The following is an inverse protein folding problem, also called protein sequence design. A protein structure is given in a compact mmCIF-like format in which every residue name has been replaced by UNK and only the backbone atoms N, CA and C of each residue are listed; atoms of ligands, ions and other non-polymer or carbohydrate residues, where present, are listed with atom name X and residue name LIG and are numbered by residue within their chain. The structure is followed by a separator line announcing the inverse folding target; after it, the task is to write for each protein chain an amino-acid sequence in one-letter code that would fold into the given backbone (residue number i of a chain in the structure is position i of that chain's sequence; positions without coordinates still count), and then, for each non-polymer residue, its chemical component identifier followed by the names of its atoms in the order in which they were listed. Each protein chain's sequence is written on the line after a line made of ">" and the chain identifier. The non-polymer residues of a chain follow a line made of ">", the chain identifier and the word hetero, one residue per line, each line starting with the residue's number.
data_IF_665565221726
#
_entry.id   IF_665565221726
#
_cell.length_a   1.000
_cell.length_b   1.000
_cell.length_c   1.000
_cell.angle_alpha   90.00
_cell.angle_beta   90.00
_cell.angle_gamma   90.00
#
_symmetry.space_group_name_H-M   'P 1'
#
loop_
_entity.id
_entity.type
_entity.pdbx_description
1 polymer ?
#
# COMPACT_ATOMS: atom_id res chain seq x y z
N UNK A 1 38.67 2.26 -10.35
CA UNK A 1 38.61 1.50 -9.24
C UNK A 1 37.50 0.64 -8.87
N UNK A 2 37.31 -0.14 -8.25
CA UNK A 2 35.98 -0.82 -7.89
C UNK A 2 35.56 -0.43 -6.51
N UNK A 3 34.83 -0.10 -6.39
CA UNK A 3 34.35 0.74 -5.13
C UNK A 3 34.35 -0.33 -3.55
N UNK A 4 35.25 -0.46 -2.58
CA UNK A 4 35.20 -1.16 -1.77
C UNK A 4 34.28 -1.23 -1.04
N UNK A 5 33.28 -2.79 -0.49
CA UNK A 5 32.48 -3.17 -0.22
C UNK A 5 32.94 -2.78 1.62
N UNK A 6 31.65 -2.36 2.35
CA UNK A 6 31.73 -2.12 3.84
C UNK A 6 32.47 -3.50 4.67
N UNK A 7 32.74 -4.84 4.34
CA UNK A 7 33.34 -5.90 4.73
C UNK A 7 34.87 -5.51 4.14
N UNK A 8 35.48 -4.91 3.54
CA UNK A 8 36.75 -4.74 2.68
C UNK A 8 37.12 -3.49 3.46
N UNK A 9 36.21 -2.76 4.23
CA UNK A 9 36.88 -1.76 5.05
C UNK A 9 37.04 -1.62 6.35
N UNK A 10 36.48 -3.32 6.86
CA UNK A 10 36.60 -3.64 7.99
C UNK A 10 38.45 -3.74 8.88
N UNK A 11 38.39 -3.77 10.09
CA UNK A 11 38.91 -4.31 10.65
C UNK A 11 38.86 -4.48 11.95
N UNK A 12 39.96 -5.58 12.49
CA UNK A 12 39.53 -6.42 13.73
C UNK A 12 39.65 -6.06 14.57
N UNK A 13 38.71 -5.79 15.93
CA UNK A 13 38.59 -5.40 17.35
C UNK A 13 37.93 -4.03 16.83
N UNK A 14 37.69 -3.31 15.67
CA UNK A 14 37.16 -2.31 15.71
C UNK A 14 36.02 -1.92 16.33
N UNK A 15 35.40 -1.04 16.79
CA UNK A 15 33.77 -0.31 17.75
C UNK A 15 33.49 0.68 17.23
N UNK A 16 32.35 0.57 16.16
CA UNK A 16 31.92 2.18 15.44
C UNK A 16 31.01 2.69 16.83
N UNK A 17 30.35 1.90 17.58
CA UNK A 17 29.40 2.52 18.63
C UNK A 17 29.55 2.16 20.46
N UNK A 18 29.67 2.92 21.32
CA UNK A 18 30.01 2.67 22.05
C UNK A 18 28.27 2.70 23.49
N UNK A 19 28.07 1.85 23.33
CA UNK A 19 26.82 1.52 24.89
C UNK A 19 26.66 2.04 25.54
N UNK A 20 25.93 2.72 26.52
CA UNK A 20 26.39 2.80 27.95
C UNK A 20 26.33 1.25 28.74
N UNK A 21 26.92 1.47 30.02
CA UNK A 21 27.45 0.29 31.22
C UNK A 21 25.96 0.28 31.60
N UNK A 22 25.96 -0.96 31.52
CA UNK A 22 24.63 -1.79 32.24
C UNK A 22 24.32 -0.53 33.50
N UNK A 23 22.97 -0.42 33.19
CA UNK A 23 22.36 -0.04 35.32
C UNK A 23 21.59 -0.84 35.72
N UNK A 24 22.01 -2.09 35.09
CA UNK A 24 21.18 -3.40 35.71
C UNK A 24 21.99 -4.97 36.31
N UNK A 25 21.94 -5.23 37.14
CA UNK A 25 22.73 -6.94 37.57
C UNK A 25 22.93 -7.55 35.97
N UNK A 26 24.49 -8.06 35.66
CA UNK A 26 25.00 -9.22 34.52
C UNK A 26 24.44 -10.29 34.98
N UNK A 27 23.99 -10.77 34.11
CA UNK A 27 23.50 -12.43 33.87
C UNK A 27 24.06 -12.82 33.00
N UNK A 28 24.87 -14.25 33.17
CA UNK A 28 25.31 -15.30 32.68
C UNK A 28 24.63 -15.71 31.14
N UNK A 29 25.25 -15.89 30.06
CA UNK A 29 24.14 -16.26 28.69
C UNK A 29 24.90 -17.70 28.88
N UNK A 30 23.65 -19.11 28.23
CA UNK A 30 23.56 -20.30 28.68
C UNK A 30 24.83 -20.49 27.11
N UNK A 31 25.96 -20.97 27.55
CA UNK A 31 26.96 -21.42 26.41
C UNK A 31 26.09 -22.05 25.61
N UNK A 32 25.17 -23.40 25.97
CA UNK A 32 24.56 -23.98 24.89
C UNK A 32 23.64 -23.05 23.86
N UNK A 33 23.63 -22.00 23.64
CA UNK A 33 22.95 -21.12 22.77
C UNK A 33 24.18 -19.84 21.88
N UNK A 34 24.96 -19.75 22.46
CA UNK A 34 25.98 -19.36 21.97
C UNK A 34 26.30 -19.27 20.89
N UNK A 35 26.48 -18.28 19.97
CA UNK A 35 27.16 -18.32 18.51
C UNK A 35 28.77 -18.10 19.05
N UNK A 36 29.15 -18.91 17.66
CA UNK A 36 30.75 -18.77 18.06
C UNK A 36 31.46 -17.63 17.35
N UNK A 37 30.97 -17.22 16.30
CA UNK A 37 31.36 -15.94 15.59
C UNK A 37 30.04 -15.22 14.43
N UNK A 38 30.45 -13.88 14.86
CA UNK A 38 29.57 -12.83 14.09
C UNK A 38 30.03 -12.13 13.10
N UNK A 39 30.01 -12.74 11.66
CA UNK A 39 30.79 -12.14 10.21
C UNK A 39 30.13 -11.12 10.19
N UNK A 40 30.07 -9.69 11.24
CA UNK A 40 29.84 -8.46 11.00
C UNK A 40 31.10 -7.36 10.84
N UNK A 41 31.02 -6.45 9.74
CA UNK A 41 32.41 -5.55 9.58
C UNK A 41 32.26 -4.99 10.90
N UNK A 42 33.57 -4.61 10.62
CA UNK A 42 34.14 -4.08 12.06
C UNK A 42 34.83 -2.64 11.70
N UNK A 43 33.78 -1.83 12.11
CA UNK A 43 34.22 -0.12 11.28
C UNK A 43 33.91 1.11 12.54
N UNK A 44 34.95 2.29 12.22
CA UNK A 44 34.14 3.42 13.62
C UNK A 44 33.23 3.76 12.63
N UNK A 45 32.67 5.08 13.45
CA UNK A 45 30.93 5.71 13.25
C UNK A 45 31.35 6.41 11.74
N UNK A 46 33.09 7.16 11.90
CA UNK A 46 33.06 7.79 10.86
C UNK A 46 33.57 6.97 9.49
N UNK A 47 33.91 5.51 9.83
CA UNK A 47 34.36 4.82 8.52
C UNK A 47 32.42 4.82 7.96
N UNK A 48 31.90 4.22 8.74
CA UNK A 48 29.86 4.47 8.05
C UNK A 48 29.84 5.29 7.47
N UNK A 49 30.08 6.34 8.48
CA UNK A 49 29.33 7.69 7.59
C UNK A 49 29.76 7.74 6.23
N UNK A 50 31.56 7.99 5.99
CA UNK A 50 31.86 8.04 4.92
C UNK A 50 31.17 7.01 3.64
N UNK A 51 31.31 5.61 4.16
CA UNK A 51 30.81 4.85 3.33
C UNK A 51 29.40 4.95 2.87
N UNK A 52 28.35 5.25 3.46
CA UNK A 52 27.31 5.23 3.45
C UNK A 52 26.79 6.91 2.20
N UNK A 53 27.68 8.24 2.71
CA UNK A 53 27.17 8.90 2.09
C UNK A 53 28.09 9.05 0.92
N UNK A 54 29.34 8.60 0.57
CA UNK A 54 30.04 8.19 -0.77
C UNK A 54 28.62 7.13 -1.60
N UNK A 55 28.66 6.16 -0.88
CA UNK A 55 27.62 5.22 -1.61
C UNK A 55 26.01 6.36 -2.11
N UNK A 56 25.41 7.50 -1.32
CA UNK A 56 24.32 8.35 -2.09
C UNK A 56 24.85 8.65 -2.67
N UNK A 57 26.02 9.29 -2.76
CA UNK A 57 26.52 10.40 -4.17
C UNK A 57 26.82 9.43 -5.48
N UNK A 58 26.42 7.55 -5.30
CA UNK A 58 26.45 7.30 -7.00
C UNK A 58 25.73 6.97 -7.01
N UNK A 59 24.01 7.21 -6.12
CA UNK A 59 22.95 7.00 -6.78
C UNK A 59 22.26 8.23 -7.63
N UNK A 60 21.43 8.21 -8.73
CA UNK A 60 20.68 8.76 -8.78
C UNK A 60 19.25 8.47 -8.40
N UNK A 61 18.92 10.17 -8.18
CA UNK A 61 17.56 10.24 -7.14
C UNK A 61 16.56 11.36 -7.85
N UNK A 62 15.47 12.14 -7.16
CA UNK A 62 14.24 12.46 -7.40
C UNK A 62 14.98 14.17 -6.91
N UNK A 63 16.19 14.35 -5.92
CA UNK A 63 16.34 15.30 -5.07
C UNK A 63 17.16 15.87 -6.45
N UNK A 64 18.20 14.82 -7.18
CA UNK A 64 18.75 15.14 -8.06
C UNK A 64 18.80 15.73 -9.68
N UNK A 65 17.35 15.39 -9.62
CA UNK A 65 16.72 15.69 -11.09
C UNK A 65 15.60 14.96 -11.57
N UNK A 66 14.97 15.01 -12.54
CA UNK A 66 14.09 14.62 -13.02
C UNK A 66 13.93 12.83 -13.06
N UNK A 67 13.07 12.40 -12.71
CA UNK A 67 13.20 10.98 -12.97
C UNK A 67 11.57 10.39 -14.04
N UNK A 68 11.92 9.94 -14.83
CA UNK A 68 10.39 10.48 -15.57
C UNK A 68 9.84 8.60 -15.99
N UNK A 69 10.10 8.07 -14.54
CA UNK A 69 9.86 6.74 -14.43
C UNK A 69 7.86 6.25 -14.81
N UNK A 70 7.89 6.43 -15.99
CA UNK A 70 5.97 5.56 -16.23
C UNK A 70 5.63 4.87 -14.94
N UNK A 71 4.34 4.83 -14.73
CA UNK A 71 3.86 4.02 -13.56
C UNK A 71 4.67 4.24 -12.56
N UNK A 72 5.58 4.93 -11.97
CA UNK A 72 6.35 5.17 -11.01
C UNK A 72 5.73 6.33 -9.70
N UNK A 73 5.28 7.12 -10.64
CA UNK A 73 4.80 9.23 -10.04
C UNK A 73 6.16 9.30 -9.03
N UNK A 74 7.19 9.35 -10.04
CA UNK A 74 8.06 10.12 -9.45
C UNK A 74 8.31 11.22 -8.84
N UNK A 75 7.39 11.63 -7.88
CA UNK A 75 7.06 13.04 -7.71
C UNK A 75 7.80 13.96 -6.35
N UNK A 76 8.13 15.00 -5.97
CA UNK A 76 9.10 15.21 -5.06
C UNK A 76 8.00 14.77 -3.85
N UNK A 77 8.88 14.12 -2.65
CA UNK A 77 8.73 13.71 -1.39
C UNK A 77 8.73 14.90 -0.50
N UNK A 78 7.89 15.99 0.03
CA UNK A 78 7.81 16.93 0.97
C UNK A 78 9.21 16.57 2.25
N UNK A 79 9.80 17.47 2.19
CA UNK A 79 10.49 17.20 3.30
C UNK A 79 9.60 17.03 4.78
N UNK A 80 8.48 18.11 4.96
CA UNK A 80 8.08 17.89 5.95
C UNK A 80 7.44 16.90 6.48
N UNK A 81 7.33 16.27 4.96
CA UNK A 81 6.43 14.47 5.69
C UNK A 81 7.40 14.10 6.47
N UNK A 82 9.14 13.90 6.16
CA UNK A 82 9.87 13.22 6.98
C UNK A 82 10.19 14.02 8.28
N UNK A 83 10.10 15.26 8.29
CA UNK A 83 9.58 15.71 9.99
C UNK A 83 8.20 15.37 10.87
N UNK A 84 7.27 15.61 10.21
CA UNK A 84 6.31 14.95 10.46
C UNK A 84 6.27 13.07 11.17
N UNK A 85 6.68 12.65 10.27
CA UNK A 85 6.77 11.04 10.96
C UNK A 85 7.72 10.51 11.88
N UNK A 86 8.87 11.79 11.92
CA UNK A 86 9.58 11.87 12.95
C UNK A 86 9.26 12.36 14.12
N UNK A 87 7.75 13.09 14.74
CA UNK A 87 7.16 13.38 15.87
C UNK A 87 7.29 12.18 16.69
N UNK A 88 7.94 12.47 17.61
CA UNK A 88 8.44 11.47 19.37
C UNK A 88 6.82 10.39 19.40
N UNK A 89 5.70 11.36 19.64
CA UNK A 89 4.49 10.82 19.86
C UNK A 89 4.14 9.49 18.55
N UNK A 90 4.37 9.84 16.99
CA UNK A 90 4.04 8.69 16.49
C UNK A 90 5.64 7.93 15.97
N UNK A 91 7.10 7.98 16.31
CA UNK A 91 8.29 7.07 15.96
C UNK A 91 8.37 7.03 17.07
N UNK A 92 8.37 6.75 18.50
CA UNK A 92 8.45 6.32 19.56
C UNK A 92 7.12 5.27 20.24
N UNK A 93 5.72 5.29 19.54
CA UNK A 93 5.70 4.10 19.37
C UNK A 93 5.21 3.04 19.25
N UNK A 94 4.90 2.14 20.34
CA UNK A 94 5.00 0.38 19.97
C UNK A 94 3.57 -0.12 19.59
N UNK A 95 3.42 -0.70 18.64
CA UNK A 95 2.21 -1.51 18.58
C UNK A 95 1.64 -2.08 19.28
N UNK A 96 2.07 -2.22 20.37
CA UNK A 96 0.98 -2.78 21.55
C UNK A 96 0.97 -2.32 22.35
N UNK A 97 1.07 -1.08 22.76
CA UNK A 97 1.10 -0.15 23.86
C UNK A 97 -0.42 -0.02 23.82
N UNK A 98 -0.73 0.19 25.16
CA UNK A 98 -2.32 0.54 25.67
C UNK A 98 -3.18 1.40 24.41
N UNK A 99 -4.29 1.39 23.44
CA UNK A 99 -5.02 1.61 22.94
C UNK A 99 -5.47 2.99 23.16
N UNK A 100 -5.75 3.66 24.72
CA UNK A 100 -5.49 4.51 25.44
C UNK A 100 -4.60 5.76 25.18
N UNK A 101 -3.45 5.41 24.83
CA UNK A 101 -2.09 6.03 24.61
C UNK A 101 -1.65 6.02 23.59
N UNK A 102 -2.11 5.65 22.19
CA UNK A 102 -2.53 6.51 20.80
C UNK A 102 -3.32 6.54 20.22
N UNK A 103 -4.37 7.21 20.75
CA UNK A 103 -5.54 8.14 20.56
C UNK A 103 -5.11 8.60 19.08
N UNK A 104 -3.91 9.54 19.56
CA UNK A 104 -2.99 10.53 17.99
C UNK A 104 -3.05 9.43 17.07
N UNK A 105 -2.44 8.62 16.75
CA UNK A 105 -2.17 7.74 15.99
C UNK A 105 -3.54 6.90 15.27
N UNK A 106 -4.51 6.55 16.55
CA UNK A 106 -5.54 5.87 15.82
C UNK A 106 -6.62 6.62 14.93
N UNK A 107 -6.33 8.33 15.53
CA UNK A 107 -7.00 9.24 15.08
C UNK A 107 -6.53 9.70 13.00
N UNK A 108 -5.31 9.44 13.21
CA UNK A 108 -4.51 9.99 12.08
C UNK A 108 -4.73 8.42 11.16
N UNK A 109 -5.33 7.21 11.37
CA UNK A 109 -5.24 5.95 10.73
C UNK A 109 -6.78 6.45 9.90
N UNK A 110 -7.55 6.45 10.95
CA UNK A 110 -9.12 6.48 11.13
C UNK A 110 -9.51 7.87 9.39
N UNK A 111 -8.84 9.00 10.31
CA UNK A 111 -9.21 9.70 8.56
C UNK A 111 -7.93 9.75 7.60
N UNK A 112 -7.27 9.19 7.60
CA UNK A 112 -6.44 8.21 6.44
C UNK A 112 -7.47 7.45 5.49
N UNK A 113 -7.94 6.47 6.41
CA UNK A 113 -9.04 5.34 5.91
C UNK A 113 -10.50 6.71 5.05
N UNK A 114 -10.74 7.22 6.06
CA UNK A 114 -11.94 8.35 5.77
C UNK A 114 -11.49 9.61 4.57
N UNK A 115 -10.51 9.55 4.02
CA UNK A 115 -10.00 10.47 3.22
C UNK A 115 -9.53 9.97 2.05
N UNK A 116 -9.13 8.53 1.90
CA UNK A 116 -9.30 7.34 1.22
C UNK A 116 -10.19 6.84 0.42
N UNK A 117 -11.15 6.66 1.53
CA UNK A 117 -12.70 6.86 1.19
C UNK A 117 -13.24 7.83 -0.15
N UNK A 118 -13.24 9.26 0.72
CA UNK A 118 -13.36 9.81 -0.21
C UNK A 118 -12.70 10.40 -1.42
N UNK A 119 -11.80 10.32 -1.22
CA UNK A 119 -10.86 10.58 -2.97
C UNK A 119 -11.27 9.46 -3.69
N UNK A 120 -11.74 7.97 -3.55
CA UNK A 120 -11.36 7.41 -4.43
C UNK A 120 -13.07 6.76 -4.56
N UNK A 121 -14.13 7.34 -3.70
CA UNK A 121 -15.39 7.16 -3.96
C UNK A 121 -15.98 5.58 -3.20
N UNK A 122 -15.29 5.31 -2.08
CA UNK A 122 -15.37 3.75 -1.83
C UNK A 122 -15.82 4.07 0.05
N UNK A 123 -16.80 2.74 0.29
CA UNK A 123 -17.54 3.15 1.39
C UNK A 123 -16.62 2.55 2.78
N UNK A 124 -15.23 1.41 2.63
CA UNK A 124 -14.26 1.01 3.27
C UNK A 124 -13.12 0.96 3.04
N UNK A 125 -12.03 1.48 3.62
CA UNK A 125 -10.72 1.26 3.96
C UNK A 125 -9.93 0.47 4.28
N UNK A 126 -9.06 -0.51 3.92
CA UNK A 126 -7.87 -1.01 4.90
C UNK A 126 -6.55 -0.65 4.73
N UNK A 127 -6.06 0.23 5.82
CA UNK A 127 -4.54 0.40 5.63
C UNK A 127 -3.39 -0.48 5.87
N UNK A 128 -3.78 -1.77 5.93
CA UNK A 128 -2.58 -2.91 6.50
C UNK A 128 -1.75 -3.31 5.39
N UNK A 129 -2.54 -3.33 3.79
CA UNK A 129 -1.41 -3.69 2.74
C UNK A 129 -0.13 -3.33 3.13
N UNK A 130 1.00 -3.53 2.84
CA UNK A 130 2.60 -3.45 2.74
C UNK A 130 2.66 -2.38 1.36
N UNK A 131 2.32 -2.70 0.24
CA UNK A 131 2.26 -2.38 -1.06
C UNK A 131 1.56 -2.58 -1.92
N UNK A 132 1.34 -2.04 -3.15
CA UNK A 132 0.50 -1.91 -4.04
C UNK A 132 -0.08 -3.83 -4.16
N UNK A 133 1.00 -4.58 -4.51
CA UNK A 133 1.08 -6.00 -5.18
C UNK A 133 0.01 -6.43 -4.09
N UNK A 134 0.15 -5.90 -2.63
CA UNK A 134 -0.49 -6.87 -1.26
C UNK A 134 -1.73 -6.48 -1.32
N UNK A 135 -1.72 -5.09 -1.86
CA UNK A 135 -3.10 -4.65 -2.09
C UNK A 135 -4.12 -5.68 -2.99
N UNK A 136 -3.55 -5.60 -3.94
CA UNK A 136 -3.44 -6.52 -4.98
C UNK A 136 -4.20 -8.20 -4.60
N UNK A 137 -3.20 -8.89 -3.79
CA UNK A 137 -3.62 -9.82 -3.01
C UNK A 137 -5.24 -10.15 -2.20
N UNK A 138 -4.75 -8.37 -1.45
CA UNK A 138 -6.04 -8.34 -0.29
C UNK A 138 -7.47 -8.00 -1.53
N UNK A 139 -7.45 -7.56 -2.33
CA UNK A 139 -8.46 -7.60 -3.16
C UNK A 139 -8.90 -8.73 -3.70
N UNK A 140 -7.86 -9.58 -4.40
CA UNK A 140 -8.58 -10.55 -4.66
C UNK A 140 -8.78 -11.71 -3.61
N UNK A 141 -8.53 -11.72 -2.67
CA UNK A 141 -8.92 -12.55 -1.60
C UNK A 141 -10.14 -12.25 -1.07
N UNK A 142 -10.17 -10.69 -1.47
CA UNK A 142 -12.11 -9.86 -1.11
C UNK A 142 -12.70 -10.74 -1.99
N UNK A 143 -12.31 -10.81 -3.31
CA UNK A 143 -13.29 -11.62 -4.50
C UNK A 143 -13.43 -12.79 -4.08
N UNK A 144 -12.56 -13.54 -3.93
CA UNK A 144 -12.45 -14.85 -3.48
C UNK A 144 -14.18 -15.37 -2.61
N UNK A 145 -13.28 -14.73 -1.41
CA UNK A 145 -14.44 -14.62 0.28
C UNK A 145 -15.58 -13.97 0.07
N UNK A 146 -15.91 -13.31 -0.90
CA UNK A 146 -17.00 -13.00 -1.30
C UNK A 146 -17.97 -13.86 -1.93
N UNK A 147 -17.18 -14.16 -3.50
CA UNK A 147 -17.95 -15.47 -3.81
C UNK A 147 -18.29 -16.56 -3.50
N UNK A 148 -17.69 -17.25 -2.32
CA UNK A 148 -17.40 -18.55 -1.20
C UNK A 148 -18.97 -17.98 -0.53
N UNK A 149 -18.68 -16.67 0.08
CA UNK A 149 -19.47 -16.55 1.11
C UNK A 149 -21.15 -16.82 0.39
N UNK A 150 -21.38 -16.49 -1.12
CA UNK A 150 -22.73 -16.54 -0.97
C UNK A 150 -22.58 -18.06 -2.02
N UNK A 151 -21.77 -18.87 -1.60
CA UNK A 151 -21.88 -20.44 -2.87
C UNK A 151 -21.46 -20.98 -3.93
N UNK A 152 -20.96 -19.62 -4.20
CA UNK A 152 -20.81 -19.02 -5.91
C UNK A 152 -19.03 -20.04 -6.03
N UNK A 153 -19.05 -21.35 -6.29
CA UNK A 153 -17.66 -21.94 -6.23
C UNK A 153 -17.15 -21.78 -7.64
N UNK A 154 -17.93 -21.37 -8.44
CA UNK A 154 -17.46 -21.79 -9.88
C UNK A 154 -16.74 -20.32 -10.19
N UNK A 155 -16.85 -19.75 -9.51
CA UNK A 155 -16.07 -18.43 -9.77
C UNK A 155 -14.73 -18.51 -9.64
N UNK A 156 -14.07 -19.02 -10.92
CA UNK A 156 -12.25 -19.52 -11.02
C UNK A 156 -11.56 -18.67 -11.64
N UNK A 157 -12.25 -17.61 -12.78
CA UNK A 157 -11.28 -17.14 -13.40
C UNK A 157 -11.45 -15.24 -12.93
N UNK A 158 -10.34 -15.14 -13.30
CA UNK A 158 -10.10 -13.89 -13.34
C UNK A 158 -9.37 -13.14 -14.73
N UNK A 159 -10.31 -12.22 -15.25
CA UNK A 159 -9.84 -11.02 -16.37
C UNK A 159 -8.73 -10.07 -16.04
N UNK A 160 -7.90 -10.24 -16.93
CA UNK A 160 -6.60 -9.77 -16.99
C UNK A 160 -6.14 -9.00 -18.22
N UNK A 161 -6.57 -7.75 -18.59
CA UNK A 161 -5.81 -6.94 -20.01
C UNK A 161 -4.88 -7.11 -19.93
N UNK A 162 -4.29 -7.17 -21.28
CA UNK A 162 -3.18 -7.69 -21.56
C UNK A 162 -2.23 -6.57 -21.35
N UNK A 163 -2.58 -5.33 -21.34
CA UNK A 163 -1.66 -4.13 -21.16
C UNK A 163 -1.39 -4.16 -19.58
N UNK A 164 -1.91 -4.61 -18.62
CA UNK A 164 -2.04 -4.57 -17.17
C UNK A 164 -0.85 -5.04 -16.87
N UNK A 165 -0.01 -4.33 -15.29
CA UNK A 165 1.21 -4.83 -14.94
C UNK A 165 1.17 -6.38 -14.58
N UNK A 166 2.43 -6.74 -14.38
CA UNK A 166 2.73 -8.17 -14.17
C UNK A 166 2.48 -8.70 -12.73
N UNK A 167 2.12 -7.69 -12.00
CA UNK A 167 1.74 -8.11 -10.58
C UNK A 167 0.24 -8.61 -10.75
N UNK A 168 -0.92 -8.39 -11.38
CA UNK A 168 -2.11 -8.89 -11.77
C UNK A 168 -2.02 -9.93 -11.99
N UNK A 169 -1.61 -10.38 -12.92
CA UNK A 169 -1.94 -11.93 -13.13
C UNK A 169 -1.13 -12.89 -11.83
N UNK A 170 -0.11 -12.58 -12.15
CA UNK A 170 0.95 -13.33 -10.57
C UNK A 170 0.15 -13.32 -9.25
N UNK A 171 -0.44 -11.86 -8.92
CA UNK A 171 -1.55 -12.33 -7.35
C UNK A 171 -2.69 -13.07 -7.88
N UNK A 172 -3.27 -12.99 -8.77
CA UNK A 172 -4.57 -13.87 -9.47
C UNK A 172 -4.16 -15.29 -9.36
N UNK A 173 -2.84 -15.60 -9.77
CA UNK A 173 -2.90 -17.28 -10.08
C UNK A 173 -2.11 -17.90 -8.59
N UNK A 174 -1.53 -16.83 -7.68
CA UNK A 174 -0.63 -17.35 -6.15
C UNK A 174 -2.28 -17.39 -5.58
N UNK A 175 -3.58 -16.30 -6.01
CA UNK A 175 -4.39 -16.92 -4.92
C UNK A 175 -5.44 -18.08 -5.60
N UNK A 176 -5.22 -18.36 -6.39
CA UNK A 176 -5.55 -20.07 -7.27
C UNK A 176 -6.67 -19.39 -8.20
N UNK A 177 -6.94 -18.47 -8.61
CA UNK A 177 -7.89 -18.16 -9.72
C UNK A 177 -7.12 -19.18 -11.21
N UNK A 178 -8.13 -18.77 -12.07
CA UNK A 178 -7.44 -19.56 -13.64
C UNK A 178 -7.71 -17.35 -14.23
N UNK A 179 -6.54 -17.32 -15.25
CA UNK A 179 -5.88 -15.63 -15.26
C UNK A 179 -6.36 -16.07 -16.69
N UNK A 180 -7.31 -15.23 -17.21
CA UNK A 180 -7.90 -15.01 -18.77
C UNK A 180 -7.33 -13.42 -19.18
N UNK A 181 -6.19 -13.62 -20.37
CA UNK A 181 -6.04 -12.65 -20.99
C UNK A 181 -6.70 -11.96 -21.49
N UNK A 182 -7.21 -10.46 -21.82
CA UNK A 182 -8.22 -9.94 -22.01
C UNK A 182 -7.56 -8.73 -22.89
N UNK A 183 -7.82 -8.71 -24.54
CA UNK A 183 -6.93 -7.91 -25.43
C UNK A 183 -7.36 -6.64 -25.16
N UNK A 184 -6.52 -5.44 -25.73
CA UNK A 184 -6.74 -4.27 -25.95
C UNK A 184 -7.13 -4.07 -27.55
N UNK A 185 -7.89 -3.61 -27.58
CA UNK A 185 -8.59 -2.54 -29.03
C UNK A 185 -7.93 -2.12 -29.68
N UNK A 186 -7.60 -1.04 -30.86
CA UNK A 186 -6.62 -0.65 -31.73
C UNK A 186 -6.50 0.59 -31.08
N UNK A 187 -7.59 1.24 -30.01
CA UNK A 187 -7.41 2.30 -29.60
C UNK A 187 -6.35 1.78 -28.41
N UNK A 188 -6.58 1.06 -27.90
CA UNK A 188 -5.92 0.56 -26.34
C UNK A 188 -6.84 0.96 -25.13
N UNK A 189 -7.87 0.67 -25.64
CA UNK A 189 -9.10 0.23 -24.46
C UNK A 189 -8.96 -1.18 -24.12
N UNK A 190 -9.91 -2.00 -23.63
CA UNK A 190 -10.50 -3.12 -23.59
C UNK A 190 -11.58 -3.40 -25.09
N UNK A 191 -11.34 -4.44 -24.97
CA UNK A 191 -11.47 -5.38 -26.66
C UNK A 191 -12.90 -5.81 -25.86
N UNK A 192 -14.29 -4.80 -26.37
CA UNK A 192 -15.86 -5.11 -25.77
C UNK A 192 -15.91 -6.12 -26.33
N UNK A 193 -16.11 -6.94 -28.09
CA UNK A 193 -16.43 -7.93 -28.16
C UNK A 193 -16.09 -9.04 -27.53
N UNK A 194 -14.50 -9.25 -27.65
CA UNK A 194 -14.08 -10.18 -26.51
C UNK A 194 -14.36 -10.26 -25.11
N UNK A 195 -14.51 -9.14 -24.55
CA UNK A 195 -14.97 -9.10 -22.81
C UNK A 195 -16.08 -9.94 -22.79
N UNK A 196 -17.04 -9.26 -23.75
CA UNK A 196 -18.24 -10.18 -23.76
C UNK A 196 -18.57 -11.90 -24.36
N UNK A 197 -17.58 -12.00 -25.01
CA UNK A 197 -17.26 -13.56 -25.31
C UNK A 197 -16.32 -14.35 -23.82
N UNK A 198 -15.66 -13.52 -23.43
CA UNK A 198 -15.49 -14.58 -22.15
C UNK A 198 -16.01 -14.42 -20.61
N UNK A 199 -17.25 -12.95 -20.46
CA UNK A 199 -17.77 -13.11 -19.14
C UNK A 199 -18.87 -13.92 -19.53
N UNK A 200 -18.21 -15.25 -18.86
CA UNK A 200 -19.82 -15.87 -18.51
C UNK A 200 -19.65 -16.43 -16.84
N UNK A 201 -20.62 -17.24 -16.33
CA UNK A 201 -20.92 -17.30 -15.48
C UNK A 201 -19.88 -17.93 -13.76
N UNK A 202 -18.71 -18.52 -14.56
CA UNK A 202 -17.32 -18.53 -13.83
C UNK A 202 -16.41 -17.25 -13.58
N UNK A 203 -16.91 -16.40 -14.18
CA UNK A 203 -15.47 -14.99 -14.04
C UNK A 203 -16.16 -14.50 -12.39
N UNK A 204 -15.16 -14.59 -11.70
CA UNK A 204 -14.67 -14.03 -10.36
C UNK A 204 -14.50 -12.54 -10.15
N UNK A 205 -13.75 -11.65 -11.37
CA UNK A 205 -13.75 -10.93 -11.46
C UNK A 205 -12.85 -10.11 -12.80
N UNK A 206 -12.53 -8.96 -12.89
CA UNK A 206 -11.84 -8.29 -13.95
C UNK A 206 -10.82 -7.29 -13.10
N UNK A 207 -9.65 -7.60 -13.11
CA UNK A 207 -8.55 -6.31 -12.87
C UNK A 207 -7.94 -5.50 -13.81
N UNK A 208 -8.57 -4.52 -13.80
CA UNK A 208 -8.02 -3.14 -14.77
C UNK A 208 -7.63 -1.75 -13.83
N UNK A 209 -6.61 -1.13 -14.74
CA UNK A 209 -6.28 0.41 -14.22
C UNK A 209 -6.82 1.47 -15.25
N UNK A 210 -6.54 2.15 -14.80
CA UNK A 210 -7.28 3.78 -15.61
C UNK A 210 -7.22 5.31 -15.14
N UNK A 211 -6.38 5.78 -15.58
CA UNK A 211 -6.17 5.13 -16.75
C UNK A 211 -5.18 3.69 -16.74
N UNK A 212 -5.13 3.44 -18.31
CA UNK A 212 -4.55 2.00 -18.32
C UNK A 212 -2.97 1.78 -18.25
N UNK A 213 -2.29 1.39 -18.64
CA UNK A 213 -0.27 1.34 -18.31
C UNK A 213 -0.17 2.21 -19.54
N UNK A 214 -0.61 2.39 -20.98
CA UNK A 214 -0.45 3.38 -22.18
C UNK A 214 -0.77 4.74 -21.57
N UNK A 215 -1.48 4.90 -20.46
CA UNK A 215 -1.40 6.53 -20.11
C UNK A 215 -2.69 6.97 -20.64
N UNK A 216 -3.83 6.05 -21.13
CA UNK A 216 -4.68 6.40 -21.73
C UNK A 216 -5.97 6.16 -20.95
N UNK A 217 -6.95 6.93 -20.82
CA UNK A 217 -8.20 6.78 -20.44
C UNK A 217 -9.17 5.48 -21.10
N UNK A 218 -9.82 4.62 -20.68
CA UNK A 218 -10.84 4.22 -21.25
C UNK A 218 -12.04 4.66 -21.44
N UNK A 219 -12.13 4.66 -22.83
CA UNK A 219 -13.61 5.68 -23.18
C UNK A 219 -15.02 4.90 -22.45
N UNK A 220 -14.56 3.49 -22.81
CA UNK A 220 -15.66 2.40 -22.34
C UNK A 220 -15.72 1.46 -20.97
N UNK A 221 -15.27 2.22 -20.23
CA UNK A 221 -14.63 2.13 -18.61
C UNK A 221 -16.42 1.29 -17.78
N UNK A 222 -17.27 2.46 -17.63
CA UNK A 222 -18.47 1.72 -16.77
C UNK A 222 -19.02 1.22 -17.85
N UNK A 223 -19.25 0.53 -19.43
CA UNK A 223 -19.41 -0.62 -19.86
C UNK A 223 -18.60 -1.35 -19.65
N UNK A 224 -17.54 -1.73 -19.73
CA UNK A 224 -16.73 -2.51 -19.59
C UNK A 224 -17.10 -3.34 -18.18
N UNK A 225 -17.50 -2.49 -16.74
CA UNK A 225 -17.66 -2.34 -15.55
C UNK A 225 -19.07 -3.30 -15.61
N UNK A 226 -19.97 -2.49 -16.58
CA UNK A 226 -21.11 -3.09 -15.98
C UNK A 226 -21.79 -4.64 -17.26
N UNK A 227 -20.62 -5.11 -17.73
CA UNK A 227 -20.52 -6.24 -18.69
C UNK A 227 -20.09 -7.69 -17.57
N UNK A 228 -19.15 -7.43 -16.68
CA UNK A 228 -18.75 -7.74 -15.75
C UNK A 228 -19.61 -8.11 -14.47
N UNK A 229 -20.17 -7.01 -14.29
CA UNK A 229 -21.07 -6.95 -13.05
C UNK A 229 -22.47 -7.80 -13.88
N UNK A 230 -22.87 -7.72 -14.96
CA UNK A 230 -24.09 -8.78 -15.29
C UNK A 230 -23.75 -10.38 -15.57
N UNK A 231 -22.58 -10.52 -15.43
CA UNK A 231 -21.90 -11.93 -15.29
C UNK A 231 -22.03 -12.57 -14.56
N UNK A 232 -21.98 -11.56 -13.25
CA UNK A 232 -21.70 -11.61 -12.17
C UNK A 232 -20.26 -11.65 -11.23
N UNK A 233 -19.01 -10.98 -11.86
CA UNK A 233 -17.93 -10.64 -11.95
C UNK A 233 -17.91 -9.52 -10.80
N UNK A 234 -16.74 -9.37 -10.08
CA UNK A 234 -16.19 -8.18 -9.51
C UNK A 234 -15.12 -7.34 -10.44
N UNK A 235 -14.97 -6.03 -9.88
CA UNK A 235 -14.02 -5.30 -10.44
C UNK A 235 -12.55 -4.74 -9.80
N UNK A 236 -11.80 -4.76 -10.01
CA UNK A 236 -10.87 -4.26 -9.32
C UNK A 236 -9.99 -3.34 -9.96
N UNK A 237 -9.49 -2.28 -9.63
CA UNK A 237 -9.00 -1.22 -9.97
C UNK A 237 -7.32 -1.11 -9.39
N UNK A 238 -6.82 -1.75 -10.44
CA UNK A 238 -5.13 -0.87 -10.19
C UNK A 238 -5.35 0.73 -10.02
N UNK A 239 -4.72 0.90 -8.37
CA UNK A 239 -4.60 2.29 -8.44
C UNK A 239 -3.44 3.14 -8.54
N UNK A 240 -2.26 2.37 -8.94
CA UNK A 240 -1.13 2.97 -9.13
C UNK A 240 -1.15 3.99 -10.44
N UNK A 241 -2.16 4.39 -11.12
CA UNK A 241 -2.52 5.71 -11.69
C UNK A 241 -3.53 6.94 -11.21
N UNK A 242 -3.70 6.69 -9.98
CA UNK A 242 -4.81 7.75 -9.19
C UNK A 242 -3.98 8.82 -9.32
N UNK A 243 -3.05 9.49 -9.08
CA UNK A 243 -2.61 9.93 -9.42
C UNK A 243 -3.31 11.38 -10.72
N UNK A 244 -3.80 10.62 -11.65
CA UNK A 244 -4.35 11.29 -13.13
C UNK A 244 -6.01 11.88 -12.80
N UNK A 245 -6.19 11.14 -11.30
CA UNK A 245 -7.93 11.33 -11.44
C UNK A 245 -8.03 12.01 -9.77
N UNK A 246 -7.59 12.30 -9.27
CA UNK A 246 -7.40 13.29 -7.99
C UNK A 246 -8.43 14.41 -8.31
N UNK A 247 -9.84 14.04 -7.35
CA UNK A 247 -10.08 15.34 -7.48
C UNK A 247 -10.97 15.31 -8.95
N UNK A 248 -10.64 14.88 -10.34
CA UNK A 248 -11.28 14.86 -10.84
C UNK A 248 -12.33 13.75 -11.07
N UNK A 249 -11.81 12.21 -11.27
CA UNK A 249 -13.39 11.24 -11.07
C UNK A 249 -12.90 10.51 -9.84
N UNK A 250 -13.43 9.98 -9.51
CA UNK A 250 -13.26 8.94 -8.18
C UNK A 250 -14.13 7.12 -8.96
N UNK A 251 -12.96 6.51 -8.43
CA UNK A 251 -13.10 5.11 -9.50
C UNK A 251 -14.52 4.34 -8.49
N UNK A 252 -14.69 4.56 -7.54
CA UNK A 252 -16.23 3.68 -7.19
C UNK A 252 -17.44 4.29 -7.55
N UNK A 253 -17.29 5.63 -8.20
CA UNK A 253 -18.48 5.88 -9.09
C UNK A 253 -18.72 5.46 -10.12
N UNK A 254 -17.57 5.24 -10.57
CA UNK A 254 -18.08 4.20 -11.92
C UNK A 254 -18.28 3.37 -11.32
N UNK A 255 -18.08 2.57 -10.50
CA UNK A 255 -18.66 1.02 -10.39
C UNK A 255 -17.67 0.05 -9.98
N UNK A 256 -16.25 0.86 -10.07
CA UNK A 256 -14.76 0.34 -9.44
C UNK A 256 -15.35 -0.58 -8.04
N UNK A 257 -15.47 -2.40 -7.99
CA UNK A 257 -15.91 -2.81 -6.62
C UNK A 257 -14.97 -2.56 -5.73
N UNK A 258 -13.28 -2.80 -5.83
CA UNK A 258 -11.96 -2.81 -5.13
C UNK A 258 -11.16 -1.87 -5.95
N UNK A 259 -10.10 -1.30 -4.64
CA UNK A 259 -9.24 -0.94 -5.60
C UNK A 259 -8.43 -0.81 -4.37
N UNK A 260 -6.63 -0.81 -4.87
CA UNK A 260 -6.03 -0.43 -3.59
C UNK A 260 -4.94 1.00 -4.31
N UNK A 261 -4.50 1.13 -3.18
CA UNK A 261 -3.90 2.74 -3.66
C UNK A 261 -2.10 2.57 -3.31
N UNK A 262 -1.66 3.44 -4.05
CA UNK A 262 0.15 3.32 -4.25
C UNK A 262 0.47 4.78 -3.01
N UNK A 263 0.10 4.83 -1.81
CA UNK A 263 1.01 5.74 -1.01
C UNK A 263 2.16 5.97 -1.47
N UNK A 264 3.28 5.73 -1.75
CA UNK A 264 4.11 5.63 -1.97
C UNK A 264 4.71 6.34 -3.54
N UNK A 265 3.56 6.50 -4.52
CA UNK A 265 3.16 6.70 -5.51
C UNK A 265 2.69 8.11 -5.63
N UNK A 266 0.99 7.99 -5.29
CA UNK A 266 0.22 9.01 -5.42
C UNK A 266 -0.01 9.88 -4.22
N UNK A 267 0.92 9.62 -3.08
CA UNK A 267 0.84 10.15 -1.72
C UNK A 267 2.02 10.49 -1.42
N UNK A 268 2.85 10.98 -2.18
CA UNK A 268 4.59 11.65 -2.31
C UNK A 268 5.27 10.85 -0.76
N UNK A 269 4.79 9.89 -0.45
CA UNK A 269 5.53 8.58 0.37
C UNK A 269 7.04 8.48 -0.53
N UNK A 270 8.14 8.31 0.32
CA UNK A 270 9.49 8.07 -0.44
C UNK A 270 9.49 6.50 -1.15
N UNK A 271 10.01 6.75 -2.59
CA UNK A 271 10.14 4.99 -3.51
C UNK A 271 11.42 4.43 -2.51
N UNK A 272 11.95 5.30 -1.71
CA UNK A 272 13.77 4.66 -0.63
C UNK A 272 13.84 3.40 -1.60
N UNK A 273 14.62 3.19 -3.08
CA UNK A 273 14.99 2.96 -3.84
C UNK A 273 14.87 1.86 -3.77
N UNK A 274 13.43 1.26 -3.65
CA UNK A 274 12.38 0.24 -4.23
C UNK A 274 11.98 0.09 -2.62
N UNK A 275 11.63 0.68 -1.73
CA UNK A 275 10.79 0.46 -0.33
C UNK A 275 11.54 1.00 0.55
N UNK A 276 10.19 1.13 1.91
CA UNK A 276 8.97 0.80 2.07
C UNK A 276 7.80 1.67 1.18
N UNK A 277 6.54 0.47 1.24
CA UNK A 277 5.52 1.18 0.41
C UNK A 277 4.61 1.45 1.98
N UNK A 278 3.34 1.79 1.39
CA UNK A 278 1.92 0.93 2.04
C UNK A 278 1.07 1.04 0.60
N UNK A 279 -0.13 0.09 0.50
CA UNK A 279 -1.29 -0.27 -0.54
C UNK A 279 -2.32 -0.54 0.01
N UNK A 280 -3.30 0.66 0.95
CA UNK A 280 -4.28 0.63 1.47
C UNK A 280 -5.18 -0.30 0.43
N UNK A 281 -6.55 -0.82 0.66
CA UNK A 281 -7.48 -1.02 -0.63
C UNK A 281 -8.91 -0.32 0.43
N UNK A 282 -9.40 0.06 -0.37
CA UNK A 282 -10.35 0.75 -0.41
C UNK A 282 -12.14 -0.39 -1.33
N UNK A 283 -12.66 -0.43 -0.67
CA UNK A 283 -13.88 -1.43 -1.24
C UNK A 283 -15.45 -0.97 -1.22
N UNK A 284 -16.23 -1.13 -2.08
CA UNK A 284 -17.66 -0.55 -2.20
C UNK A 284 -18.28 -1.51 -0.87
N UNK A 285 -19.68 -0.64 -0.85
CA UNK A 285 -20.52 -0.77 0.76
C UNK A 285 -20.74 -2.73 0.91
N UNK A 286 -21.27 -3.34 -0.36
CA UNK A 286 -21.21 -5.22 -0.23
C UNK A 286 -19.63 -5.44 0.28
N UNK A 287 -19.01 -5.08 0.20
CA UNK A 287 -17.74 -6.05 0.30
C UNK A 287 -17.00 -5.38 1.86
N UNK A 288 -17.37 -4.55 2.34
CA UNK A 288 -17.00 -3.91 3.73
C UNK A 288 -16.40 -4.65 4.65
N UNK A 289 -17.21 -5.89 5.22
CA UNK A 289 -17.24 -7.23 5.85
C UNK A 289 -16.14 -7.95 5.45
N UNK A 290 -15.92 -8.18 4.39
CA UNK A 290 -14.61 -8.88 4.09
C UNK A 290 -13.10 -8.38 4.12
N UNK A 291 -13.09 -6.95 4.32
CA UNK A 291 -12.15 -6.22 4.63
C UNK A 291 -11.04 -6.86 5.92
N UNK A 292 -9.77 -7.05 5.66
CA UNK A 292 -8.84 -7.58 6.37
C UNK A 292 -8.79 -7.32 8.06
N UNK A 293 -8.16 -8.20 8.92
CA UNK A 293 -9.02 -7.47 10.10
C UNK A 293 -7.46 -7.45 11.29
N UNK A 294 -7.37 -5.90 12.01
CA UNK A 294 -8.24 -5.01 11.72
C UNK A 294 -8.20 -3.56 11.61
N UNK A 295 -9.60 -3.03 11.24
CA UNK A 295 -9.43 -1.78 10.96
C UNK A 295 -9.37 -0.85 12.19
N UNK A 296 -9.44 0.67 11.68
CA UNK A 296 -9.31 1.66 12.78
C UNK A 296 -10.92 1.74 12.65
N UNK A 297 -11.51 2.22 13.91
CA UNK A 297 -13.64 2.68 13.79
C UNK A 297 -13.18 3.82 14.93
N UNK A 298 -14.29 4.55 15.26
CA UNK A 298 -14.69 5.13 16.56
C UNK A 298 -15.91 4.54 17.49
N UNK A 299 -15.44 3.59 18.87
CA UNK A 299 -15.51 3.23 19.46
C UNK A 299 -16.95 3.82 20.51
N UNK A 300 -16.20 4.91 20.34
CA UNK A 300 -17.32 5.75 21.25
C UNK A 300 -17.24 7.22 20.74
N UNK A 301 -18.60 7.89 20.06
CA UNK A 301 -18.84 9.32 19.36
C UNK A 301 -18.18 9.95 20.26
N UNK A 302 -17.81 11.14 19.59
CA UNK A 302 -17.71 12.69 20.57
C UNK A 302 -18.64 12.99 21.20
N UNK A 303 -18.83 13.42 22.15
CA UNK A 303 -19.60 14.33 23.41
C UNK A 303 -19.35 16.07 23.03
N UNK A 304 -20.18 16.55 23.62
CA UNK A 304 -19.85 17.99 23.79
C UNK A 304 -18.89 18.51 24.59
N UNK A 305 -17.88 17.88 25.24
CA UNK A 305 -16.98 17.46 26.24
C UNK A 305 -15.83 16.90 26.39
N UNK A 306 -16.06 15.23 25.47
CA UNK A 306 -15.08 14.75 25.22
C UNK A 306 -14.67 14.68 23.20
N UNK A 307 -13.44 14.32 22.75
CA UNK A 307 -13.31 13.97 21.79
C UNK A 307 -13.92 12.31 21.40
N UNK A 308 -13.85 12.12 20.15
CA UNK A 308 -14.45 10.34 19.86
C UNK A 308 -13.06 9.41 20.38
N UNK A 309 -13.33 8.70 21.27
CA UNK A 309 -12.26 7.38 21.19
C UNK A 309 -12.59 6.53 19.90
N UNK A 310 -10.81 6.60 19.74
CA UNK A 310 -10.73 5.02 18.29
C UNK A 310 -10.43 4.70 19.24
N UNK A 311 -10.48 2.89 18.28
CA UNK A 311 -9.59 1.64 18.14
C UNK A 311 -10.12 0.90 17.65
N UNK A 312 -9.92 -0.08 17.34
CA UNK A 312 -9.84 -1.53 16.58
C UNK A 312 -11.04 -1.87 16.51
N UNK A 313 -11.73 -2.30 15.05
CA UNK A 313 -12.18 -3.26 14.68
C UNK A 313 -12.33 -4.34 14.31
N UNK A 314 -13.52 -4.69 13.95
CA UNK A 314 -13.46 -6.57 13.63
C UNK A 314 -14.03 -6.57 12.50
N UNK A 315 -13.79 -6.61 10.69
CA UNK A 315 -15.81 -6.72 10.15
C UNK A 315 -15.49 -7.85 10.26
N UNK A 316 -17.39 -8.28 10.11
CA UNK A 316 -17.59 -9.70 10.59
C UNK A 316 -17.66 -10.68 9.04
N UNK A 317 -17.10 -10.70 8.44
CA UNK A 317 -16.53 -11.75 6.99
C UNK A 317 -15.46 -12.07 7.05
N UNK A 318 -14.32 -10.94 7.42
CA UNK A 318 -12.87 -10.62 7.53
C UNK A 318 -12.22 -12.16 6.73
N UNK A 319 -11.19 -11.77 5.74
CA UNK A 319 -10.34 -12.31 4.76
C UNK A 319 -9.06 -12.49 6.29
N UNK A 320 -9.32 -12.20 7.29
CA UNK A 320 -7.94 -12.44 7.91
C UNK A 320 -6.78 -11.13 8.14
N UNK A 321 -6.08 -11.31 8.50
CA UNK A 321 -4.76 -10.60 8.68
C UNK A 321 -3.57 -10.84 7.49
N UNK A 322 -3.58 -9.92 6.61
CA UNK A 322 -2.21 -9.42 5.48
C UNK A 322 -0.93 -9.16 5.93
N UNK A 323 -0.72 -9.10 7.42
CA UNK A 323 0.49 -8.20 8.04
C UNK A 323 0.51 -8.18 9.15
N UNK A 324 1.70 -8.54 9.97
CA UNK A 324 1.47 -7.62 10.93
C UNK A 324 1.47 -6.79 12.03
N UNK A 325 0.90 -6.43 12.79
CA UNK A 325 0.35 -5.08 13.59
C UNK A 325 -0.71 -4.64 12.21
N UNK A 326 -0.29 -2.98 12.25
CA UNK A 326 -1.78 -2.30 11.67
C UNK A 326 -1.03 -1.52 10.30
N UNK A 327 0.14 -2.43 9.97
CA UNK A 327 0.51 -1.50 8.50
C UNK A 327 1.69 -0.45 8.36
N UNK A 328 1.73 0.14 7.59
CA UNK A 328 3.02 0.87 7.75
C UNK A 328 3.22 2.04 7.96
N UNK A 329 3.00 2.62 9.49
CA UNK A 329 2.71 3.93 10.25
C UNK A 329 3.70 4.88 9.86
N UNK A 330 4.43 5.23 9.87
CA UNK A 330 5.39 6.51 9.24
C UNK A 330 5.15 6.42 7.43
N UNK A 331 4.51 5.24 7.11
CA UNK A 331 3.75 5.93 5.62
C UNK A 331 2.61 6.68 5.50
N UNK A 332 1.97 6.15 6.38
CA UNK A 332 0.97 6.50 6.94
C UNK A 332 0.95 8.26 6.72
N UNK A 333 1.45 8.27 8.34
CA UNK A 333 1.71 9.64 8.18
C UNK A 333 2.19 10.92 7.57
N UNK A 334 3.68 10.68 6.43
CA UNK A 334 4.08 11.38 5.55
C UNK A 334 2.61 11.48 4.52
N UNK A 335 2.12 10.00 4.09
CA UNK A 335 0.21 10.52 3.08
C UNK A 335 -0.11 11.20 3.61
N UNK A 336 -0.66 11.40 4.96
CA UNK A 336 -1.55 12.07 5.70
C UNK A 336 -1.15 13.93 5.62
N UNK A 337 0.01 14.05 6.06
CA UNK A 337 0.75 15.35 5.72
C UNK A 337 0.75 16.24 4.67
N UNK A 338 0.99 15.19 3.57
CA UNK A 338 0.69 15.52 2.18
C UNK A 338 -0.81 16.09 1.59
N UNK A 339 -1.95 15.14 2.08
CA UNK A 339 -2.94 15.18 1.69
C UNK A 339 -3.81 16.42 2.59
N UNK A 340 -3.04 16.90 4.16
CA UNK A 340 -3.24 17.69 4.95
C UNK A 340 -2.99 19.04 4.14
N UNK A 341 -2.10 19.45 3.46
CA UNK A 341 -0.90 20.37 3.44
C UNK A 341 -1.38 20.91 1.99
N UNK A 342 -2.14 19.75 0.91
CA UNK A 342 -3.05 19.98 -0.65
C UNK A 342 -4.34 20.09 -0.26
N UNK A 343 -4.90 19.77 0.50
CA UNK A 343 -6.20 19.96 0.42
C UNK A 343 -7.01 19.17 -1.02
N UNK A 344 -8.32 19.51 -1.06
CA UNK A 344 -8.77 19.12 -2.11
C UNK A 344 -8.94 19.88 -3.41
N UNK A 345 -8.68 21.14 -3.25
CA UNK A 345 -8.27 22.42 -4.53
C UNK A 345 -6.83 21.65 -4.76
N UNK A 346 -5.76 21.19 -3.59
CA UNK A 346 -4.40 21.39 -3.79
C UNK A 346 -4.28 19.58 -4.71
N UNK A 347 -5.21 18.72 -4.59
CA UNK A 347 -5.13 17.65 -4.74
C UNK A 347 -5.51 17.60 -6.26
N UNK A 348 -6.72 17.97 -6.43
CA UNK A 348 -7.14 18.08 -7.81
C UNK A 348 -5.72 18.90 -8.59
N UNK A 349 -5.24 19.94 -8.51
CA UNK A 349 -3.85 21.02 -9.21
C UNK A 349 -2.58 19.52 -9.40
N UNK A 350 -2.30 18.80 -8.89
CA UNK A 350 -1.25 17.97 -8.86
C UNK A 350 -1.96 16.99 -9.89
N UNK A 351 -2.82 16.82 -10.24
CA UNK A 351 -3.41 15.46 -11.25
C UNK A 351 -3.14 15.92 -12.48
#
# INVERSE_FOLDING_TARGET
>A
MTEPTIYELSSPGRTGVRFPEPDVPLTHLPQSLMREQLPLPELSEMDVIRHFTHLSSLNYCIDGGLYPLGSCTMKYNPKINEETARLEGFAYTHPLQPEVTIQGNLALMYDLQETLKEVAGFAAVTLQPAAGAQGEFTGVMIIRDYHRSRGDAKRTKILIPDSAHGTNPATSAMSGFEVVALPSDARGNVDLAKLREVCDDTVAGLMLTNPNTLGIFDENVVEVINIVHQAGGLVYGDGANLNALLGIVRPGDLGIDIMHFNLHKTFSTPHGGGGPGSGPVGVAAHLADFLPTPLVGILEKATADLPPLYGFIKPPKSIGRVKSFFGQFGMFVRAYTYIRMHGPEGLRKVS
#
